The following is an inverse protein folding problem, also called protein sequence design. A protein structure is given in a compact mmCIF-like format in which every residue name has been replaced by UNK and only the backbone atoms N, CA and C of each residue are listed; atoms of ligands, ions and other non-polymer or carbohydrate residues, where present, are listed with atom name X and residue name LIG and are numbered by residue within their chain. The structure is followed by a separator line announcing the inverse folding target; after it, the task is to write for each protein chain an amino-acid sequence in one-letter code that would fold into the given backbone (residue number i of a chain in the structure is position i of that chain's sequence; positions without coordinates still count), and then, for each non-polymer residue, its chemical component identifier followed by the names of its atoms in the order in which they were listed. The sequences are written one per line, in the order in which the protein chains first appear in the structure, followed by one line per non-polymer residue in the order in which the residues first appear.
data_IF_456855404263
#
_entry.id   IF_456855404263
#
_cell.length_a   1.000
_cell.length_b   1.000
_cell.length_c   1.000
_cell.angle_alpha   90.00
_cell.angle_beta   90.00
_cell.angle_gamma   90.00
#
_symmetry.space_group_name_H-M   'P 1'
#
loop_
_entity.id
_entity.type
_entity.pdbx_description
1 polymer ?
#
# COMPACT_ATOMS: atom_id res chain seq x y z
N UNK A 1 -16.45 -2.98 35.21
CA UNK A 1 -15.60 -3.07 34.53
C UNK A 1 -15.01 -2.82 32.36
N UNK A 2 -15.66 -1.98 31.63
CA UNK A 2 -15.73 -1.68 30.29
C UNK A 2 -14.55 -2.28 29.93
N UNK A 3 -14.31 -3.28 29.21
CA UNK A 3 -13.48 -3.85 28.14
C UNK A 3 -12.72 -2.86 27.61
N UNK A 4 -11.50 -2.74 27.91
CA UNK A 4 -10.86 -1.81 27.08
C UNK A 4 -10.45 -2.16 25.76
N UNK A 5 -10.69 -1.28 24.58
CA UNK A 5 -10.18 -1.66 23.47
C UNK A 5 -8.56 -2.27 23.66
N UNK A 6 -8.36 -3.48 22.99
CA UNK A 6 -6.62 -2.95 22.52
C UNK A 6 -6.52 -1.83 22.27
N UNK A 7 -6.73 -1.37 21.13
CA UNK A 7 -6.42 0.00 20.74
C UNK A 7 -6.09 0.94 21.67
N UNK A 8 -7.69 1.29 22.15
CA UNK A 8 -7.20 2.22 23.12
C UNK A 8 -6.32 2.42 24.43
N UNK A 9 -5.19 1.16 24.98
CA UNK A 9 -4.41 0.74 25.37
C UNK A 9 -3.34 0.95 25.03
N UNK A 10 -2.95 1.53 23.88
CA UNK A 10 -1.96 2.12 23.62
C UNK A 10 -1.43 3.31 23.80
N UNK A 11 -2.56 4.05 24.09
CA UNK A 11 -2.23 5.66 24.69
C UNK A 11 -2.38 5.61 25.99
N UNK A 12 -1.79 6.77 26.59
CA UNK A 12 -1.86 7.17 28.05
C UNK A 12 -3.02 7.38 28.70
N UNK A 13 -4.49 7.78 28.41
CA UNK A 13 -5.40 8.24 28.75
C UNK A 13 -6.37 7.65 28.31
N UNK A 14 -5.98 6.07 27.62
CA UNK A 14 -7.07 5.02 26.94
C UNK A 14 -7.97 5.48 25.79
N UNK A 15 -7.43 6.08 25.62
CA UNK A 15 -8.53 7.42 24.55
C UNK A 15 -7.61 7.69 23.08
N UNK A 16 -8.31 6.65 22.23
CA UNK A 16 -7.81 7.20 20.56
C UNK A 16 -7.81 8.74 20.58
N UNK A 17 -6.28 9.69 20.00
CA UNK A 17 -6.76 10.29 19.58
C UNK A 17 -7.14 10.85 18.26
N UNK A 18 -7.14 12.60 18.20
CA UNK A 18 -7.88 12.91 16.59
C UNK A 18 -6.42 12.59 15.76
N UNK A 19 -6.64 12.03 14.64
CA UNK A 19 -5.46 11.61 13.55
C UNK A 19 -4.60 12.47 13.44
N UNK A 20 -5.36 14.28 12.99
CA UNK A 20 -4.08 15.87 12.82
C UNK A 20 -3.23 15.53 14.28
N UNK A 21 -3.63 15.06 15.45
CA UNK A 21 -2.80 15.13 16.74
C UNK A 21 -1.76 14.19 16.67
N UNK A 22 -2.57 13.08 16.09
CA UNK A 22 -1.54 11.59 16.22
C UNK A 22 -0.45 11.63 15.33
N UNK A 23 -1.14 12.42 13.99
CA UNK A 23 0.24 12.49 12.81
C UNK A 23 1.33 13.70 13.51
N UNK A 24 1.14 15.01 14.17
CA UNK A 24 1.94 15.72 14.54
C UNK A 24 2.63 15.17 15.62
N UNK A 25 1.93 14.54 16.40
CA UNK A 25 3.08 13.73 17.57
C UNK A 25 3.96 12.56 16.61
N UNK A 26 3.61 11.89 15.61
CA UNK A 26 4.44 11.28 15.50
C UNK A 26 5.28 11.74 14.50
N UNK A 27 5.48 12.64 14.00
CA UNK A 27 6.06 13.29 13.50
C UNK A 27 7.60 13.86 14.45
N UNK A 28 7.13 14.15 15.72
CA UNK A 28 8.19 14.61 16.38
C UNK A 28 9.13 13.36 17.47
N UNK A 29 8.68 12.31 17.47
CA UNK A 29 9.00 11.05 17.77
C UNK A 29 10.63 10.45 17.06
N UNK A 30 11.32 9.93 17.54
CA UNK A 30 12.16 9.19 16.60
C UNK A 30 12.14 8.22 16.10
N UNK A 31 12.64 7.77 14.69
CA UNK A 31 12.39 7.07 13.68
C UNK A 31 12.24 5.64 14.54
N UNK A 32 12.89 5.13 15.18
CA UNK A 32 12.90 3.35 16.07
C UNK A 32 11.36 3.84 17.01
N UNK A 33 10.80 5.17 17.93
CA UNK A 33 9.92 5.03 18.32
C UNK A 33 8.48 5.30 17.70
N UNK A 34 8.57 5.63 16.24
CA UNK A 34 7.45 5.78 15.51
C UNK A 34 7.08 4.38 14.95
N UNK A 35 8.09 3.74 14.71
CA UNK A 35 7.75 2.66 14.00
C UNK A 35 7.53 1.52 15.07
N UNK A 36 7.58 1.71 16.21
CA UNK A 36 7.43 0.81 17.13
C UNK A 36 6.11 0.89 17.94
N UNK A 37 5.29 1.90 17.79
CA UNK A 37 4.05 2.63 17.97
C UNK A 37 3.41 2.32 16.35
N UNK A 38 3.24 2.24 15.48
CA UNK A 38 3.31 2.56 14.25
C UNK A 38 2.81 0.37 14.05
N UNK A 39 3.87 -0.10 14.22
CA UNK A 39 4.03 -1.71 14.32
C UNK A 39 2.47 -2.44 15.04
N UNK A 40 2.68 -1.81 16.61
CA UNK A 40 1.51 -1.99 17.36
C UNK A 40 -0.11 -1.66 17.02
N UNK A 41 -0.41 -0.75 16.38
CA UNK A 41 -1.27 -0.09 15.45
C UNK A 41 -1.45 -1.26 14.35
N UNK A 42 -0.77 -1.57 13.40
CA UNK A 42 -1.07 -2.46 12.33
C UNK A 42 -1.41 -3.96 12.82
N UNK A 43 -0.54 -4.13 13.84
CA UNK A 43 -0.81 -5.80 14.55
C UNK A 43 -2.10 -5.80 15.13
N UNK A 44 -2.43 -4.46 15.79
CA UNK A 44 -4.27 -4.39 16.10
C UNK A 44 -5.29 -4.82 14.81
N UNK A 45 -4.77 -3.82 13.88
CA UNK A 45 -5.81 -4.27 12.87
C UNK A 45 -6.14 -5.89 11.91
N UNK A 46 -4.54 -5.99 12.01
CA UNK A 46 -4.73 -7.73 11.59
C UNK A 46 -5.01 -9.01 12.14
N UNK A 47 -5.17 -8.30 13.61
CA UNK A 47 -5.56 -9.42 15.13
C UNK A 47 -7.11 -9.39 15.07
N UNK A 48 -7.29 -8.19 15.02
CA UNK A 48 -9.19 -8.20 15.58
C UNK A 48 -9.80 -6.96 14.63
N UNK A 49 -9.77 -6.45 13.44
CA UNK A 49 -10.15 -5.61 12.73
C UNK A 49 -11.56 -5.61 12.77
N UNK A 50 -12.57 -6.66 12.13
CA UNK A 50 -13.71 -7.00 12.24
C UNK A 50 -14.38 -6.72 13.83
N UNK A 51 -13.88 -6.87 14.15
CA UNK A 51 -14.48 -6.44 15.81
C UNK A 51 -14.12 -5.21 16.68
N UNK A 52 -13.36 -4.41 15.99
CA UNK A 52 -13.23 -2.81 16.30
C UNK A 52 -14.45 -2.21 15.54
N UNK A 53 -14.62 -0.87 17.02
CA UNK A 53 -15.38 0.14 16.43
C UNK A 53 -15.20 0.43 15.23
N UNK A 54 -16.43 1.25 14.34
CA UNK A 54 -16.19 2.03 13.24
C UNK A 54 -15.04 3.44 13.46
N UNK A 55 -15.38 3.68 14.48
CA UNK A 55 -14.20 5.02 14.70
C UNK A 55 -12.94 4.64 14.46
N UNK A 56 -13.08 3.52 15.21
CA UNK A 56 -11.34 3.12 15.59
C UNK A 56 -10.83 2.52 13.97
N UNK A 57 -11.79 1.66 13.53
CA UNK A 57 -11.23 1.08 11.84
C UNK A 57 -10.99 2.62 11.33
N UNK A 58 -11.74 3.80 10.89
CA UNK A 58 -11.65 4.52 10.67
C UNK A 58 -9.98 5.73 10.95
N UNK A 59 -10.16 5.42 12.43
CA UNK A 59 -8.43 6.14 12.77
C UNK A 59 -7.40 5.57 12.39
N UNK A 60 -7.53 3.79 12.13
CA UNK A 60 -6.39 3.12 11.83
C UNK A 60 -6.62 3.51 10.03
N UNK A 61 -7.45 3.62 9.14
CA UNK A 61 -7.47 3.29 7.80
C UNK A 61 -6.55 4.88 7.40
N UNK A 62 -6.75 5.86 8.32
CA UNK A 62 -6.11 7.40 7.99
C UNK A 62 -4.71 7.44 8.64
N UNK A 63 -4.71 6.51 9.38
CA UNK A 63 -3.33 6.49 9.84
C UNK A 63 -2.51 6.10 8.99
N UNK A 64 -2.52 4.71 8.36
CA UNK A 64 -2.00 3.55 7.37
C UNK A 64 -2.15 4.82 6.11
N UNK A 65 -2.87 5.68 6.09
CA UNK A 65 -2.99 6.60 4.26
C UNK A 65 -1.95 7.74 4.19
N UNK A 66 -1.97 8.10 6.37
CA UNK A 66 -0.85 9.08 5.92
C UNK A 66 0.58 8.30 5.66
N UNK A 67 0.92 7.08 6.26
CA UNK A 67 2.17 6.28 5.86
C UNK A 67 1.78 5.43 5.40
N UNK A 68 1.79 5.63 4.06
CA UNK A 68 1.35 3.84 3.43
C UNK A 68 2.79 3.05 3.22
N UNK A 69 3.82 4.23 2.99
CA UNK A 69 5.00 3.04 2.84
C UNK A 69 5.44 1.74 4.17
N UNK A 70 5.32 2.90 5.22
CA UNK A 70 5.39 1.94 6.78
C UNK A 70 4.53 1.02 6.49
N UNK A 71 3.21 1.39 6.37
CA UNK A 71 2.58 -0.05 6.45
C UNK A 71 2.83 -0.77 5.37
N UNK A 72 2.99 -0.64 4.02
CA UNK A 72 3.50 -1.75 3.30
C UNK A 72 5.04 -2.29 3.78
N UNK A 73 5.99 -1.49 4.34
CA UNK A 73 7.24 -2.42 4.58
C UNK A 73 6.66 -2.91 5.70
N UNK A 74 5.90 -2.44 6.89
CA UNK A 74 5.23 -3.95 8.10
C UNK A 74 4.76 -5.15 7.13
N UNK A 75 3.59 -4.82 5.98
CA UNK A 75 3.35 -6.16 5.16
C UNK A 75 4.16 -7.19 5.25
N UNK A 76 5.06 -6.44 4.09
CA UNK A 76 6.03 -7.19 3.63
C UNK A 76 7.44 -8.13 4.30
N UNK A 77 7.47 -6.91 5.58
CA UNK A 77 8.60 -7.82 6.12
C UNK A 77 7.98 -8.05 7.60
N UNK A 78 6.82 -7.89 8.29
CA UNK A 78 7.05 -8.34 9.47
C UNK A 78 5.32 -9.27 9.65
N UNK A 79 4.55 -9.18 8.33
CA UNK A 79 3.54 -10.79 8.19
C UNK A 79 4.20 -11.38 7.16
N UNK A 80 3.65 -12.76 7.34
CA UNK A 80 3.44 -13.83 5.98
C UNK A 80 3.40 -13.66 4.42
N UNK A 81 2.65 -12.44 4.70
CA UNK A 81 2.58 -11.61 3.09
C UNK A 81 4.16 -11.41 2.39
N UNK A 82 5.04 -11.57 2.93
CA UNK A 82 5.99 -12.15 2.18
C UNK A 82 6.66 -13.18 1.43
N UNK A 83 5.93 -14.54 2.13
CA UNK A 83 5.82 -15.19 1.32
C UNK A 83 4.58 -15.55 0.42
N UNK A 84 3.49 -14.85 0.61
CA UNK A 84 2.72 -15.14 -0.31
C UNK A 84 2.39 -14.40 -1.53
N UNK A 85 3.20 -13.24 -1.73
CA UNK A 85 3.70 -12.24 -2.80
C UNK A 85 3.93 -13.10 -3.69
N UNK A 86 2.85 -12.61 -5.06
CA UNK A 86 3.14 -13.47 -6.23
C UNK A 86 3.80 -12.86 -7.31
N UNK A 87 5.19 -13.56 -7.79
CA UNK A 87 6.03 -13.91 -8.65
C UNK A 87 5.49 -13.59 -10.18
N UNK A 88 5.70 -11.91 -10.62
CA UNK A 88 5.07 -11.75 -11.84
C UNK A 88 5.84 -11.94 -12.85
N UNK A 89 5.49 -12.47 -13.92
CA UNK A 89 6.42 -13.19 -15.21
C UNK A 89 7.20 -12.34 -15.86
N UNK A 90 6.44 -10.71 -15.98
CA UNK A 90 6.41 -9.71 -17.15
C UNK A 90 6.19 -8.61 -16.14
N UNK A 91 6.53 -8.12 -15.13
CA UNK A 91 6.80 -7.06 -13.85
C UNK A 91 6.32 -5.56 -14.97
N UNK A 92 7.43 -5.35 -15.68
CA UNK A 92 7.37 -4.01 -16.78
C UNK A 92 5.91 -4.08 -17.37
N UNK A 93 5.29 -4.99 -18.00
CA UNK A 93 3.76 -5.47 -19.10
C UNK A 93 2.84 -5.29 -18.24
N UNK A 94 3.44 -5.41 -17.03
CA UNK A 94 1.98 -5.31 -15.59
C UNK A 94 1.96 -4.12 -15.12
N UNK A 95 2.84 -3.44 -15.22
CA UNK A 95 2.91 -1.92 -15.04
C UNK A 95 2.36 -1.38 -16.13
N UNK A 96 2.82 -1.54 -17.02
CA UNK A 96 2.42 -0.78 -18.53
C UNK A 96 1.16 -0.83 -18.45
N UNK A 97 0.80 -2.35 -18.69
CA UNK A 97 -0.87 -2.04 -18.31
C UNK A 97 -1.40 -1.60 -17.20
N UNK A 98 -1.59 -1.72 -16.24
CA UNK A 98 -2.05 -0.76 -15.24
C UNK A 98 -2.40 0.99 -15.27
N UNK A 99 -1.12 1.76 -16.25
CA UNK A 99 -0.92 2.64 -16.60
C UNK A 99 -2.25 2.76 -17.98
N UNK A 100 -2.23 2.06 -18.73
CA UNK A 100 -3.41 2.24 -19.71
C UNK A 100 -5.39 1.97 -19.19
N UNK A 101 -5.06 0.91 -18.27
CA UNK A 101 -6.34 0.77 -17.49
C UNK A 101 -6.71 1.29 -16.16
N UNK A 102 -6.02 2.09 -15.85
CA UNK A 102 -5.74 3.12 -14.42
C UNK A 102 -5.52 4.72 -14.30
N UNK A 103 -4.83 4.92 -15.60
CA UNK A 103 -4.32 6.09 -15.76
C UNK A 103 -4.73 7.00 -16.71
N UNK A 104 -4.21 5.95 -18.22
CA UNK A 104 -4.40 6.93 -19.59
C UNK A 104 -5.96 7.57 -19.63
N UNK A 105 -6.91 7.18 -19.16
CA UNK A 105 -8.34 8.14 -19.43
C UNK A 105 -9.02 9.08 -17.57
N UNK A 106 -7.42 8.77 -17.18
CA UNK A 106 -7.99 9.87 -15.50
C UNK A 106 -9.03 10.48 -15.36
N UNK A 107 -10.01 9.81 -15.09
CA UNK A 107 -11.66 9.64 -14.30
C UNK A 107 -10.42 10.29 -12.67
N UNK A 108 -10.42 11.13 -12.13
CA UNK A 108 -10.58 11.75 -10.33
C UNK A 108 -10.09 10.55 -9.86
N UNK A 109 -10.74 9.25 -9.66
CA UNK A 109 -11.08 8.61 -8.79
C UNK A 109 -10.40 7.45 -8.59
N UNK A 110 -8.91 7.20 -9.02
CA UNK A 110 -8.34 6.26 -9.01
C UNK A 110 -6.54 6.76 -8.16
N UNK A 111 -6.75 6.85 -7.05
CA UNK A 111 -5.45 6.91 -6.17
C UNK A 111 -4.11 6.25 -6.26
N UNK A 112 -3.21 6.51 -7.63
CA UNK A 112 -2.55 6.33 -8.16
C UNK A 112 -1.41 6.02 -6.32
N UNK A 113 -1.04 6.56 -5.87
CA UNK A 113 -0.70 5.93 -4.62
C UNK A 113 -0.85 4.42 -4.00
N UNK A 114 -2.46 4.70 -3.69
CA UNK A 114 -3.54 2.92 -3.56
C UNK A 114 -3.23 2.21 -4.16
N UNK A 115 -2.93 2.62 -5.50
CA UNK A 115 -2.75 1.44 -6.72
C UNK A 115 -0.91 0.42 -6.22
N UNK A 116 -0.29 1.24 -6.61
CA UNK A 116 0.75 1.60 -5.79
C UNK A 116 1.16 0.25 -4.65
N UNK A 117 0.70 0.73 -3.78
CA UNK A 117 0.24 -0.07 -2.01
C UNK A 117 0.03 -0.81 -2.58
N UNK A 118 -1.30 -1.31 -2.95
CA UNK A 118 -1.73 -2.66 -3.21
C UNK A 118 -1.13 -3.49 -4.17
N UNK A 119 -0.33 -2.87 -4.98
CA UNK A 119 0.73 -3.53 -5.93
C UNK A 119 1.82 -4.42 -5.06
N UNK A 120 2.59 -3.91 -4.04
CA UNK A 120 3.75 -3.70 -3.30
C UNK A 120 3.17 -5.07 -2.59
N UNK A 121 1.97 -4.43 -1.92
CA UNK A 121 1.59 -5.97 -0.88
C UNK A 121 1.67 -7.55 -1.81
N UNK A 122 1.14 -7.31 -2.97
CA UNK A 122 0.45 -8.31 -3.75
C UNK A 122 1.40 -8.81 -4.52
N UNK A 123 2.22 -8.15 -4.89
CA UNK A 123 2.98 -8.63 -6.34
C UNK A 123 4.46 -8.81 -5.40
N UNK A 124 5.82 -9.99 -6.21
CA UNK A 124 7.27 -9.59 -5.79
C UNK A 124 7.73 -8.96 -7.04
N UNK A 125 7.21 -7.16 -6.50
CA UNK A 125 7.86 -5.38 -7.39
C UNK A 125 8.68 -5.37 -5.88
N UNK A 126 10.12 -5.44 -6.36
CA UNK A 126 11.01 -4.42 -5.44
C UNK A 126 10.71 -2.60 -5.60
N UNK A 127 10.85 -1.95 -4.78
CA UNK A 127 10.95 -0.68 -5.05
C UNK A 127 9.72 0.06 -4.04
N UNK A 128 9.75 1.59 -3.85
CA UNK A 128 8.97 2.38 -3.09
C UNK A 128 7.63 2.69 -3.70
N UNK A 129 6.74 2.67 -2.43
CA UNK A 129 5.11 3.65 -3.59
C UNK A 129 5.77 4.38 -4.51
N UNK A 130 6.23 5.73 -3.93
CA UNK A 130 6.53 7.05 -4.93
C UNK A 130 7.24 6.68 -6.24
N UNK A 131 8.11 5.60 -6.19
CA UNK A 131 8.88 5.01 -7.78
C UNK A 131 7.78 4.27 -8.15
N UNK A 132 6.74 3.10 -7.52
CA UNK A 132 5.90 2.58 -8.47
C UNK A 132 5.02 3.76 -8.81
N UNK A 133 4.41 4.20 -8.19
CA UNK A 133 3.73 5.66 -8.91
C UNK A 133 3.99 5.75 -10.10
N UNK A 134 5.31 6.70 -9.75
CA UNK A 134 5.90 7.04 -11.06
C UNK A 134 6.02 6.20 -12.47
N UNK A 135 6.26 5.20 -11.97
CA UNK A 135 6.13 4.35 -13.08
C UNK A 135 4.59 4.01 -13.77
N UNK A 136 3.72 3.80 -13.08
CA UNK A 136 2.58 4.19 -13.46
C UNK A 136 2.12 5.00 -13.90
N UNK A 137 2.26 6.29 -13.47
CA UNK A 137 1.89 7.74 -13.70
C UNK A 137 2.65 7.58 -15.29
N UNK A 138 3.78 7.52 -15.52
CA UNK A 138 4.47 7.88 -16.73
C UNK A 138 4.67 7.02 -17.51
N UNK A 139 3.71 5.76 -17.55
CA UNK A 139 3.71 4.10 -17.82
C UNK A 139 3.66 4.34 -19.17
N UNK A 140 3.58 5.48 -20.01
CA UNK A 140 3.50 5.45 -21.69
C UNK A 140 3.34 3.88 -22.60
N UNK A 141 2.94 3.30 -23.05
CA UNK A 141 2.50 2.36 -23.78
C UNK A 141 2.66 2.30 -24.76
N UNK A 142 3.41 1.13 -26.07
CA UNK A 142 3.82 1.49 -27.28
C UNK A 142 2.87 0.41 -27.83
N UNK A 143 2.39 0.48 -29.32
CA UNK A 143 1.26 0.10 -29.80
C UNK A 143 1.61 -1.57 -29.97
N UNK A 144 2.95 -2.21 -29.59
CA UNK A 144 3.27 -3.52 -29.63
C UNK A 144 3.08 -3.59 -28.29
N UNK A 145 3.06 -3.27 -27.28
CA UNK A 145 2.77 -3.71 -25.83
C UNK A 145 1.19 -3.96 -26.16
N UNK A 146 0.73 -2.84 -26.83
CA UNK A 146 -0.60 -3.27 -26.71
C UNK A 146 -1.25 -4.72 -27.92
N UNK A 147 -0.65 -4.62 -28.63
CA UNK A 147 -1.15 -6.12 -28.87
C UNK A 147 -0.34 -7.45 -28.04
N UNK A 148 0.52 -7.35 -27.77
CA UNK A 148 1.18 -8.00 -26.95
C UNK A 148 -0.15 -8.32 -25.49
N UNK A 149 -0.70 -7.32 -25.00
CA UNK A 149 -2.28 -7.28 -24.04
C UNK A 149 -3.22 -7.74 -24.90
N UNK A 150 -3.48 -7.63 -26.08
CA UNK A 150 -4.47 -7.91 -27.15
C UNK A 150 -3.93 -9.35 -27.17
N UNK A 151 -3.16 -10.10 -26.95
CA UNK A 151 -3.10 -11.43 -27.38
C UNK A 151 -3.04 -11.64 -28.46
N UNK A 152 -2.47 -10.28 -29.40
CA UNK A 152 -2.32 -10.63 -30.82
C UNK A 152 -0.87 -10.92 -31.45
N UNK A 153 0.33 -11.08 -29.98
CA UNK A 153 1.13 -10.91 -29.95
C UNK A 153 2.06 -11.79 -28.81
N UNK A 154 3.23 -12.66 -29.01
CA UNK A 154 3.00 -13.18 -27.68
C UNK A 154 4.33 -12.42 -27.15
N UNK A 155 4.88 -12.56 -25.49
CA UNK A 155 5.65 -11.80 -25.14
C UNK A 155 6.94 -12.20 -25.74
N UNK A 156 7.55 -13.05 -25.81
CA UNK A 156 8.75 -13.66 -26.63
C UNK A 156 9.07 -13.45 -27.83
N UNK A 157 8.22 -12.59 -28.42
CA UNK A 157 8.60 -12.58 -29.64
C UNK A 157 8.11 -10.59 -30.09
N UNK A 158 8.12 -9.85 -28.72
CA UNK A 158 8.22 -8.67 -28.60
C UNK A 158 10.04 -8.22 -27.79
N UNK A 159 10.34 -7.83 -29.20
CA UNK A 159 11.96 -7.09 -28.86
C UNK A 159 11.79 -5.98 -28.65
N UNK A 160 10.87 -5.32 -27.61
CA UNK A 160 10.99 -4.06 -26.91
C UNK A 160 12.48 -3.66 -26.24
N UNK A 161 13.14 -3.05 -26.53
CA UNK A 161 14.40 -2.69 -25.72
C UNK A 161 14.39 -1.86 -24.51
N UNK A 162 15.51 -2.13 -23.38
CA UNK A 162 15.44 -1.72 -22.35
C UNK A 162 15.76 -0.17 -22.43
#
# INVERSE_FOLDING_TARGET
MKKQNKLEALFPNGKVPEVNEFNRNLDKMSKEGRNHLLEKIYKIAFTVWSTLPKKYQKFIEEVIVHDRQSYVDFIIEKTVMTCLRCPLRFPVLFIRMLHLTEVVERTAQTSINHLSMSVLICFLICGKIGTLAGHISKGGITSGEVLVLAGKVRVGDYCGGY
#
